data_IF_984904205242
#
_entry.id   IF_984904205242
#
_cell.length_a   1.000
_cell.length_b   1.000
_cell.length_c   1.000
_cell.angle_alpha   90.00
_cell.angle_beta   90.00
_cell.angle_gamma   90.00
#
_symmetry.space_group_name_H-M   'P 1'
#
loop_
_entity.id
_entity.type
_entity.pdbx_description
1 polymer ?
#
# COMPACT_ATOMS: atom_id res chain seq x y z
N UNK A 1 17.03 7.05 0.47
CA UNK A 1 17.83 7.01 -0.95
C UNK A 1 16.36 7.60 -1.97
N UNK A 2 16.62 8.44 -2.98
CA UNK A 2 15.55 8.91 -3.55
C UNK A 2 15.40 7.35 -4.61
N UNK A 3 14.03 7.00 -4.23
CA UNK A 3 13.70 6.14 -5.99
C UNK A 3 14.05 6.93 -7.36
N UNK A 4 14.90 6.35 -7.82
CA UNK A 4 15.45 6.54 -9.54
C UNK A 4 14.39 5.98 -10.63
N UNK A 5 14.11 7.10 -11.38
CA UNK A 5 13.33 6.58 -12.63
C UNK A 5 13.13 5.35 -13.10
N UNK A 6 14.23 4.49 -13.21
CA UNK A 6 14.75 3.33 -13.62
C UNK A 6 14.51 2.01 -12.17
N UNK A 7 14.21 2.47 -10.97
CA UNK A 7 13.87 1.43 -10.09
C UNK A 7 12.36 1.16 -9.88
N UNK A 8 11.87 3.03 -9.92
CA UNK A 8 10.60 2.88 -10.07
C UNK A 8 9.48 1.95 -11.37
N UNK A 9 10.51 2.25 -12.60
CA UNK A 9 9.87 1.44 -13.29
C UNK A 9 10.04 0.30 -13.78
N UNK A 10 10.74 -0.86 -13.01
CA UNK A 10 10.82 -2.29 -12.59
C UNK A 10 9.89 -2.36 -11.58
N UNK A 11 10.03 -1.62 -10.50
CA UNK A 11 9.08 -1.46 -9.47
C UNK A 11 7.82 -1.71 -10.30
N UNK A 12 7.11 -0.66 -10.56
CA UNK A 12 5.73 -0.35 -11.49
C UNK A 12 5.06 -1.92 -11.89
N UNK A 13 6.20 -2.62 -12.73
CA UNK A 13 5.98 -3.64 -14.02
C UNK A 13 5.99 -4.80 -12.69
N UNK A 14 6.44 -5.15 -11.69
CA UNK A 14 6.77 -6.08 -10.86
C UNK A 14 5.45 -5.88 -10.10
N UNK A 15 4.80 -4.69 -9.34
CA UNK A 15 3.46 -4.55 -9.06
C UNK A 15 2.22 -4.70 -9.96
N UNK A 16 2.77 -4.51 -10.92
CA UNK A 16 1.84 -4.63 -12.28
C UNK A 16 1.43 -6.16 -12.50
N UNK A 17 2.33 -6.71 -12.21
CA UNK A 17 2.21 -8.64 -12.91
C UNK A 17 1.99 -8.82 -11.41
N UNK A 18 2.17 -8.89 -10.37
CA UNK A 18 1.34 -9.36 -9.08
C UNK A 18 0.52 -8.92 -8.61
N UNK A 19 -0.70 -7.38 -9.10
CA UNK A 19 -1.64 -6.76 -8.41
C UNK A 19 -2.88 -6.59 -9.34
N UNK A 20 -2.51 -6.64 -10.60
CA UNK A 20 -3.72 -6.35 -11.77
C UNK A 20 -4.91 -7.53 -11.97
N UNK A 21 -5.61 -7.09 -11.76
CA UNK A 21 -7.07 -7.71 -11.52
C UNK A 21 -7.41 -7.63 -9.74
N UNK A 22 -6.83 -8.00 -9.13
CA UNK A 22 -6.40 -7.88 -7.60
C UNK A 22 -8.12 -7.09 -7.35
N UNK A 23 -8.90 -7.77 -6.32
CA UNK A 23 -9.80 -6.83 -5.17
C UNK A 23 -9.24 -6.18 -4.12
N UNK A 24 -9.37 -5.15 -3.97
CA UNK A 24 -8.80 -4.41 -2.55
C UNK A 24 -10.01 -4.49 -1.86
N UNK A 25 -9.59 -5.57 -0.39
CA UNK A 25 -10.57 -6.05 0.46
C UNK A 25 -10.56 -5.25 1.58
N UNK A 26 -9.57 -4.27 1.93
CA UNK A 26 -9.06 -4.04 3.33
C UNK A 26 -8.29 -2.65 3.02
N UNK A 27 -8.36 -1.85 4.07
CA UNK A 27 -7.75 -0.24 3.72
C UNK A 27 -7.52 0.14 5.10
N UNK A 28 -6.15 0.30 5.51
CA UNK A 28 -6.15 0.52 6.75
C UNK A 28 -4.99 1.95 6.59
N UNK A 29 -4.78 2.82 7.59
CA UNK A 29 -4.30 4.04 7.75
C UNK A 29 -2.81 3.74 8.69
N UNK A 30 -2.12 3.32 9.11
CA UNK A 30 -1.25 3.33 10.44
C UNK A 30 -0.74 4.60 10.93
N UNK A 31 -0.39 5.55 9.98
CA UNK A 31 0.29 6.93 9.93
C UNK A 31 -0.59 7.53 9.51
N UNK A 32 -0.06 8.98 9.30
CA UNK A 32 -0.69 9.95 8.99
C UNK A 32 -0.62 10.07 7.14
N UNK A 33 0.62 9.71 7.35
CA UNK A 33 1.17 9.44 5.69
C UNK A 33 1.79 8.25 4.70
N UNK A 34 0.81 7.10 5.90
CA UNK A 34 0.97 5.54 5.16
C UNK A 34 -0.11 5.10 5.66
N UNK A 35 -0.13 4.38 4.05
CA UNK A 35 -1.37 3.36 3.52
C UNK A 35 -1.30 2.38 4.04
N UNK A 36 -2.42 1.05 4.22
CA UNK A 36 -2.06 -0.59 3.80
C UNK A 36 -3.13 -0.62 3.05
N UNK A 37 -2.99 -1.52 1.59
CA UNK A 37 -4.02 -1.92 1.29
C UNK A 37 -4.10 -3.68 1.37
N UNK A 38 -5.07 -4.03 1.76
CA UNK A 38 -5.19 -5.73 1.55
C UNK A 38 -5.17 -5.95 -0.15
N UNK A 39 -4.75 -6.31 -0.70
CA UNK A 39 -5.53 -6.89 -2.16
C UNK A 39 -5.48 -8.33 -2.10
N UNK A 40 -6.52 -8.65 -3.03
CA UNK A 40 -6.61 -10.42 -2.62
C UNK A 40 -6.60 -10.45 -4.54
N UNK A 41 -5.31 -11.26 -5.01
CA UNK A 41 -4.92 -11.19 -6.24
C UNK A 41 -4.32 -13.11 -6.18
N UNK A 42 -4.98 -14.25 -6.70
CA UNK A 42 -4.82 -15.88 -5.86
C UNK A 42 -4.27 -15.92 -4.70
N UNK A 43 -3.75 -15.27 -3.73
CA UNK A 43 -3.58 -14.95 -2.57
C UNK A 43 -3.57 -13.57 -1.93
N UNK A 44 -3.61 -12.94 -0.53
CA UNK A 44 -3.76 -12.14 0.03
C UNK A 44 -2.57 -11.42 -0.17
N UNK A 45 -2.35 -10.24 -0.34
CA UNK A 45 -1.20 -8.95 -0.73
C UNK A 45 -1.47 -8.03 0.37
N UNK A 46 -0.18 -7.45 0.85
CA UNK A 46 -0.11 -6.38 1.64
C UNK A 46 0.53 -5.38 1.23
N UNK A 47 0.20 -4.41 0.14
CA UNK A 47 0.65 -3.26 -0.35
C UNK A 47 1.01 -1.83 1.10
N UNK A 48 1.87 -1.68 1.03
CA UNK A 48 2.39 -0.46 1.90
C UNK A 48 2.58 1.02 0.73
N UNK A 49 1.95 1.87 0.86
CA UNK A 49 2.27 2.98 0.54
C UNK A 49 2.71 4.26 1.38
N UNK A 50 3.90 4.65 1.47
CA UNK A 50 4.06 5.67 2.06
C UNK A 50 4.42 7.30 1.37
N UNK A 51 3.88 8.33 2.13
CA UNK A 51 4.37 9.48 1.12
C UNK A 51 5.03 10.43 2.70
N UNK A 52 5.68 9.63 3.26
CA UNK A 52 6.72 10.83 4.32
C UNK A 52 7.62 11.12 3.21
N UNK A 53 8.35 11.85 3.53
CA UNK A 53 9.02 12.78 2.86
C UNK A 53 11.18 11.92 3.08
N UNK A 54 10.95 11.56 4.15
CA UNK A 54 12.04 10.93 4.67
C UNK A 54 12.01 9.54 4.61
N UNK A 55 10.72 8.16 4.39
CA UNK A 55 10.31 7.49 4.12
C UNK A 55 9.42 7.02 2.68
N UNK A 56 9.91 7.53 1.68
CA UNK A 56 9.01 7.42 0.51
C UNK A 56 9.08 6.24 0.16
N UNK A 57 8.30 5.21 0.06
CA UNK A 57 8.12 3.86 -0.47
C UNK A 57 7.01 2.94 -0.86
N UNK A 58 6.87 2.08 -1.93
CA UNK A 58 6.07 1.08 -2.24
C UNK A 58 6.61 -0.33 -1.97
N UNK A 59 5.51 -1.01 -1.28
CA UNK A 59 6.62 -2.25 -0.96
C UNK A 59 5.17 -2.92 -0.93
N UNK A 60 5.63 -4.47 -0.88
CA UNK A 60 4.67 -5.49 -0.70
C UNK A 60 5.07 -6.05 0.82
N UNK A 61 4.68 -6.58 1.79
CA UNK A 61 5.39 -6.64 3.47
C UNK A 61 4.63 -8.21 3.86
N UNK A 62 5.13 -8.52 3.92
CA UNK A 62 4.10 -9.73 5.00
C UNK A 62 4.63 -9.50 6.63
N UNK A 63 4.97 -8.54 7.29
CA UNK A 63 5.15 -7.80 8.52
C UNK A 63 3.89 -7.27 8.75
N UNK A 64 3.76 -7.69 10.24
CA UNK A 64 2.36 -7.21 10.95
C UNK A 64 2.04 -5.63 10.94
N UNK A 65 1.43 -5.09 10.79
CA UNK A 65 0.94 -3.61 10.79
C UNK A 65 -0.16 -3.59 12.11
N UNK A 66 0.60 -2.41 12.97
CA UNK A 66 -0.18 -2.42 14.08
C UNK A 66 -1.60 -1.00 13.44
N UNK A 67 -2.80 -1.36 13.50
CA UNK A 67 -3.55 -0.55 12.70
C UNK A 67 -4.64 -0.03 13.85
N UNK A 68 -4.76 1.14 13.59
CA UNK A 68 -5.46 1.94 14.45
C UNK A 68 -6.89 1.27 14.78
N UNK A 69 -7.17 1.67 16.18
CA UNK A 69 -8.93 1.13 16.48
C UNK A 69 -10.04 1.88 15.61
N UNK A 70 -9.81 3.11 15.32
CA UNK A 70 -10.56 4.30 14.62
C UNK A 70 -10.01 4.80 13.48
N UNK A 71 -10.62 4.62 12.32
CA UNK A 71 -10.32 4.76 11.03
C UNK A 71 -10.19 6.14 10.56
N UNK A 72 -9.44 6.99 10.22
CA UNK A 72 -8.93 7.78 9.92
C UNK A 72 -10.07 8.72 8.77
N UNK A 73 -10.51 9.55 8.38
CA UNK A 73 -11.53 10.25 7.70
C UNK A 73 -11.43 10.31 6.24
N UNK A 74 -9.70 10.15 6.08
CA UNK A 74 -9.13 9.54 4.63
C UNK A 74 -9.27 8.42 4.26
N UNK A 75 -8.98 7.23 5.16
CA UNK A 75 -8.99 5.86 5.02
C UNK A 75 -9.99 6.00 4.84
N UNK A 76 -11.48 6.04 5.43
CA UNK A 76 -13.15 5.91 5.09
C UNK A 76 -13.53 6.60 3.79
N UNK A 77 -12.78 7.58 3.16
CA UNK A 77 -13.03 8.44 2.18
C UNK A 77 -12.80 7.04 1.06
N UNK A 78 -11.08 6.24 1.42
CA UNK A 78 -10.78 5.59 0.52
C UNK A 78 -11.14 4.08 0.52
N UNK A 79 -12.07 3.76 1.24
CA UNK A 79 -13.19 2.53 1.59
C UNK A 79 -14.30 2.65 0.61
N UNK A 80 -14.84 4.02 0.38
CA UNK A 80 -15.86 4.12 -0.11
C UNK A 80 -15.72 3.86 -1.82
N UNK A 81 -14.39 4.32 -2.27
CA UNK A 81 -14.20 3.67 -3.42
C UNK A 81 -13.88 3.01 -3.96
#
# INVERSE_FOLDING_TARGET
>A
MAYDALSLSLLCEEMNDILTGGKITKIYQPERDEIVLFIFNKQTHKLILSANASVNRIHITEMPTDNPKTAPAFCMLLRKH
#
